data_IF_332440176878
#
_entry.id   IF_332440176878
#
_cell.length_a   1.000
_cell.length_b   1.000
_cell.length_c   1.000
_cell.angle_alpha   90.00
_cell.angle_beta   90.00
_cell.angle_gamma   90.00
#
_symmetry.space_group_name_H-M   'P 1'
#
loop_
_entity.id
_entity.type
_entity.pdbx_description
1 polymer ?
#
# COMPACT_ATOMS: atom_id res chain seq x y z
N UNK A 1 -80.83 -0.60 -34.12
CA UNK A 1 -79.55 -1.40 -34.01
C UNK A 1 -78.69 -0.80 -33.70
N UNK A 2 -78.41 0.47 -33.53
CA UNK A 2 -77.15 1.47 -33.74
C UNK A 2 -76.70 2.22 -32.00
N UNK A 3 -77.56 2.05 -31.06
CA UNK A 3 -76.96 2.19 -29.63
C UNK A 3 -75.78 2.20 -29.08
N UNK A 4 -75.93 0.60 -29.52
CA UNK A 4 -74.42 -0.30 -28.40
C UNK A 4 -73.06 0.08 -29.58
N UNK A 5 -72.70 0.04 -30.30
CA UNK A 5 -71.59 0.50 -31.11
C UNK A 5 -71.10 2.07 -30.66
N UNK A 6 -71.92 2.83 -30.47
CA UNK A 6 -71.59 4.31 -29.64
C UNK A 6 -71.00 4.14 -28.93
N UNK A 7 -71.61 3.09 -28.17
CA UNK A 7 -71.17 3.09 -26.17
C UNK A 7 -70.00 2.67 -26.20
N UNK A 8 -69.95 1.42 -27.03
CA UNK A 8 -68.65 0.65 -26.93
C UNK A 8 -67.42 1.20 -27.32
N UNK A 9 -67.53 2.28 -28.80
CA UNK A 9 -66.52 3.05 -29.09
C UNK A 9 -66.39 3.90 -28.29
N UNK A 10 -66.65 4.69 -27.78
CA UNK A 10 -66.86 5.92 -26.66
C UNK A 10 -66.39 5.60 -25.31
N UNK A 11 -66.32 4.35 -24.94
CA UNK A 11 -65.99 3.39 -23.81
C UNK A 11 -64.40 3.41 -23.90
N UNK A 12 -64.19 2.60 -25.48
CA UNK A 12 -62.73 2.45 -25.79
C UNK A 12 -61.84 3.63 -25.76
N UNK A 13 -62.13 4.28 -26.16
CA UNK A 13 -61.88 5.75 -26.54
C UNK A 13 -61.13 6.38 -25.81
N UNK A 14 -62.18 6.33 -24.59
CA UNK A 14 -62.01 7.34 -22.98
C UNK A 14 -61.02 6.21 -22.41
N UNK A 15 -61.16 4.95 -22.31
CA UNK A 15 -59.72 3.87 -22.16
C UNK A 15 -58.41 4.07 -22.65
N UNK A 16 -58.50 4.46 -23.65
CA UNK A 16 -57.09 4.58 -24.48
C UNK A 16 -56.74 6.46 -24.10
N UNK A 17 -57.82 7.04 -23.74
CA UNK A 17 -56.76 8.33 -23.61
C UNK A 17 -56.92 8.56 -22.40
N UNK A 18 -57.45 7.54 -20.91
CA UNK A 18 -56.60 7.65 -19.60
C UNK A 18 -55.33 6.96 -19.70
N UNK A 19 -55.18 5.97 -20.47
CA UNK A 19 -53.95 5.33 -20.38
C UNK A 19 -52.55 6.74 -20.85
N UNK A 20 -52.93 6.74 -21.91
CA UNK A 20 -51.42 7.88 -22.13
C UNK A 20 -52.02 9.48 -21.28
N UNK A 21 -52.97 10.04 -20.71
CA UNK A 21 -52.52 10.94 -19.69
C UNK A 21 -52.05 10.30 -18.41
N UNK A 22 -51.90 8.60 -18.18
CA UNK A 22 -51.37 8.83 -16.73
C UNK A 22 -49.81 8.59 -17.10
N UNK A 23 -49.37 8.20 -18.75
CA UNK A 23 -48.17 8.01 -19.31
C UNK A 23 -47.72 9.44 -19.04
N UNK A 24 -48.14 10.29 -19.70
CA UNK A 24 -47.86 11.72 -19.79
C UNK A 24 -47.15 12.56 -18.30
N UNK A 25 -48.49 11.90 -17.17
CA UNK A 25 -48.67 12.17 -15.57
C UNK A 25 -47.23 11.67 -14.75
N UNK A 26 -47.11 10.72 -15.48
CA UNK A 26 -45.74 9.81 -14.90
C UNK A 26 -44.57 10.62 -15.65
N UNK A 27 -44.38 10.44 -17.03
CA UNK A 27 -43.28 11.06 -17.40
C UNK A 27 -42.81 12.59 -17.16
N UNK A 28 -43.84 13.63 -16.63
CA UNK A 28 -43.54 14.76 -16.44
C UNK A 28 -43.04 14.46 -14.69
N UNK A 29 -43.64 13.70 -13.92
CA UNK A 29 -43.20 13.29 -12.50
C UNK A 29 -41.45 12.76 -12.40
N UNK A 30 -41.44 12.25 -13.13
CA UNK A 30 -40.19 11.77 -13.41
C UNK A 30 -39.21 12.68 -13.73
N UNK A 31 -39.42 13.77 -14.93
CA UNK A 31 -38.45 14.73 -15.16
C UNK A 31 -38.66 15.91 -14.06
N UNK A 32 -39.39 15.79 -13.50
CA UNK A 32 -38.90 16.89 -11.99
C UNK A 32 -38.46 16.63 -11.20
N UNK A 33 -38.73 15.25 -11.00
CA UNK A 33 -37.51 14.11 -9.75
C UNK A 33 -36.16 14.42 -10.30
N UNK A 34 -36.02 14.61 -12.05
CA UNK A 34 -34.74 14.41 -11.97
C UNK A 34 -34.13 15.99 -11.76
N UNK A 35 -34.72 16.93 -11.59
CA UNK A 35 -34.35 18.23 -11.27
C UNK A 35 -33.78 18.45 -10.29
N UNK A 36 -33.98 17.75 -8.93
CA UNK A 36 -33.58 17.38 -7.73
C UNK A 36 -31.94 17.40 -7.78
N UNK A 37 -30.89 18.11 -8.27
CA UNK A 37 -29.61 18.23 -8.14
C UNK A 37 -29.30 17.78 -6.49
N UNK A 38 -28.94 16.49 -6.40
CA UNK A 38 -28.11 15.99 -5.02
C UNK A 38 -27.02 17.32 -4.77
N UNK A 39 -27.06 18.69 -4.34
CA UNK A 39 -25.78 19.11 -4.09
C UNK A 39 -25.39 18.04 -2.71
N UNK A 40 -23.96 16.86 -3.32
CA UNK A 40 -23.03 16.50 -2.39
C UNK A 40 -22.13 17.66 -2.10
N UNK A 41 -22.59 17.61 -0.55
CA UNK A 41 -22.27 18.72 0.43
C UNK A 41 -20.98 17.47 0.37
N UNK A 42 -19.65 18.55 -0.26
CA UNK A 42 -17.80 18.23 0.43
C UNK A 42 -18.15 19.07 1.60
N UNK A 43 -18.18 18.18 2.51
CA UNK A 43 -17.56 18.09 4.14
C UNK A 43 -16.42 18.88 3.77
N UNK A 44 -16.06 20.25 3.81
CA UNK A 44 -14.39 20.69 3.99
C UNK A 44 -13.99 20.29 5.24
N UNK A 45 -13.19 19.75 5.73
CA UNK A 45 -12.89 19.38 7.06
C UNK A 45 -11.99 20.12 7.37
N UNK A 46 -11.95 21.19 8.32
CA UNK A 46 -10.90 22.48 8.24
C UNK A 46 -10.34 21.69 9.61
N UNK A 47 -9.25 21.16 9.58
CA UNK A 47 -8.88 20.74 11.24
C UNK A 47 -8.06 21.94 11.27
N UNK A 48 -8.32 23.12 12.20
CA UNK A 48 -7.78 23.45 13.24
C UNK A 48 -6.68 23.05 13.81
N UNK A 49 -5.24 22.54 13.32
CA UNK A 49 -4.25 21.82 13.96
C UNK A 49 -3.28 23.63 15.18
N UNK A 50 -3.36 23.07 16.42
CA UNK A 50 -2.35 23.52 17.10
C UNK A 50 -0.78 24.04 16.47
N UNK A 51 -0.49 24.82 16.53
CA UNK A 51 0.77 24.75 15.73
C UNK A 51 1.77 24.29 16.63
N UNK A 52 1.52 24.17 17.75
CA UNK A 52 2.40 23.17 18.79
C UNK A 52 2.00 21.81 17.59
N UNK A 53 1.54 21.21 17.33
CA UNK A 53 1.25 20.00 16.66
C UNK A 53 2.27 19.85 15.53
N UNK A 54 1.69 21.19 14.45
CA UNK A 54 2.38 20.93 13.15
C UNK A 54 4.28 21.17 13.68
N UNK A 55 4.94 22.00 14.46
CA UNK A 55 6.18 21.97 14.90
C UNK A 55 6.37 20.27 15.29
N UNK A 56 5.66 19.69 16.17
CA UNK A 56 5.88 18.59 16.45
C UNK A 56 6.28 17.28 15.53
N UNK A 57 4.98 17.06 14.95
CA UNK A 57 5.02 16.75 13.49
C UNK A 57 6.48 16.76 12.46
N UNK A 58 6.41 18.16 12.27
CA UNK A 58 8.22 18.54 11.62
C UNK A 58 9.22 17.84 12.05
N UNK A 59 9.53 18.52 13.23
CA UNK A 59 10.79 17.56 14.36
C UNK A 59 10.49 15.94 14.12
N UNK A 60 9.28 15.74 14.30
CA UNK A 60 9.62 13.73 14.28
C UNK A 60 9.62 13.32 12.94
N UNK A 61 9.35 13.96 12.09
CA UNK A 61 9.64 13.51 10.18
C UNK A 61 10.98 13.75 10.26
N UNK A 62 11.51 14.96 10.84
CA UNK A 62 12.83 15.11 11.01
C UNK A 62 14.36 13.90 11.65
N UNK A 63 13.36 13.73 12.90
CA UNK A 63 14.54 12.33 13.53
C UNK A 63 14.24 11.54 12.90
N UNK A 64 12.50 11.31 12.36
CA UNK A 64 12.32 9.66 11.66
C UNK A 64 13.29 9.37 10.47
N UNK A 65 13.37 10.61 9.76
CA UNK A 65 14.38 10.81 8.32
C UNK A 65 15.95 10.41 8.62
N UNK A 66 16.16 10.64 9.85
CA UNK A 66 17.75 10.42 10.21
C UNK A 66 17.88 9.41 10.37
N UNK A 67 16.99 8.80 11.44
CA UNK A 67 17.23 7.21 11.92
C UNK A 67 16.95 6.47 10.75
N UNK A 68 16.29 6.59 9.79
CA UNK A 68 15.78 6.11 8.62
C UNK A 68 17.20 5.73 7.65
N UNK A 69 17.62 7.16 7.70
CA UNK A 69 19.31 7.35 7.63
C UNK A 69 20.27 6.17 7.34
N UNK A 70 20.14 6.01 8.82
CA UNK A 70 21.48 5.61 10.27
C UNK A 70 21.04 4.02 9.94
N UNK A 71 19.60 3.21 9.22
CA UNK A 71 19.08 2.33 9.68
C UNK A 71 19.91 1.05 8.46
N UNK A 72 19.92 0.33 8.33
CA UNK A 72 20.45 -0.37 7.27
C UNK A 72 20.48 -2.18 7.16
N UNK A 73 20.29 -3.03 6.38
CA UNK A 73 20.42 -4.29 6.71
C UNK A 73 21.50 -5.01 6.32
N UNK A 74 21.94 -5.96 6.60
CA UNK A 74 23.38 -7.10 6.47
C UNK A 74 22.86 -8.64 6.28
N UNK A 75 23.49 -8.93 5.87
CA UNK A 75 23.91 -10.49 5.39
C UNK A 75 24.54 -11.10 6.70
N UNK A 76 24.05 -11.86 7.64
CA UNK A 76 25.40 -12.13 8.66
C UNK A 76 25.40 -13.68 8.66
N UNK A 77 26.77 -14.45 8.00
CA UNK A 77 26.88 -15.22 7.81
C UNK A 77 27.35 -16.84 9.04
N UNK A 78 27.87 -15.66 10.25
CA UNK A 78 28.04 -16.45 10.79
C UNK A 78 28.50 -15.57 11.99
N UNK A 79 28.30 -16.32 12.97
CA UNK A 79 29.14 -15.58 14.57
C UNK A 79 29.49 -16.54 15.70
N UNK A 80 30.31 -16.49 15.86
CA UNK A 80 31.19 -17.79 16.54
C UNK A 80 33.06 -16.69 16.71
N UNK A 81 33.50 -18.25 17.05
CA UNK A 81 35.45 -18.54 16.97
C UNK A 81 35.91 -17.85 15.86
N UNK A 82 37.03 -17.22 15.87
CA UNK A 82 38.00 -16.25 14.91
C UNK A 82 38.04 -17.42 13.68
N UNK A 83 38.64 -19.03 13.63
CA UNK A 83 38.86 -19.46 13.23
C UNK A 83 37.82 -19.57 11.72
N UNK A 84 36.95 -20.01 12.11
CA UNK A 84 36.07 -20.33 11.56
C UNK A 84 35.15 -19.41 10.81
N UNK A 85 35.43 -18.14 11.74
CA UNK A 85 34.96 -16.51 10.91
C UNK A 85 35.69 -15.99 9.50
N UNK A 86 37.30 -16.53 10.05
CA UNK A 86 38.30 -16.31 8.89
C UNK A 86 38.30 -17.19 7.56
N UNK A 87 38.03 -18.70 8.47
CA UNK A 87 38.04 -19.29 6.74
C UNK A 87 36.40 -18.87 6.01
N UNK A 88 35.17 -18.34 6.11
CA UNK A 88 34.40 -18.48 5.81
C UNK A 88 34.06 -16.93 5.30
N UNK A 89 34.94 -16.29 5.83
CA UNK A 89 35.03 -15.05 5.13
C UNK A 89 35.69 -14.73 3.61
N UNK A 90 37.37 -15.88 3.72
CA UNK A 90 38.02 -15.88 2.80
C UNK A 90 37.27 -16.88 1.76
N UNK A 91 36.79 -17.77 1.93
CA UNK A 91 35.86 -18.67 0.89
C UNK A 91 34.77 -17.44 0.14
N UNK A 92 34.06 -17.25 0.96
CA UNK A 92 33.13 -15.98 0.39
C UNK A 92 33.60 -14.99 -0.31
N UNK A 93 35.02 -14.74 -0.11
CA UNK A 93 35.29 -13.49 -0.71
C UNK A 93 36.09 -13.90 -1.94
N UNK A 94 36.45 -15.15 -2.14
CA UNK A 94 36.96 -16.09 -3.53
C UNK A 94 35.57 -16.32 -4.25
N UNK A 95 34.52 -16.49 -3.66
CA UNK A 95 33.15 -17.27 -4.65
C UNK A 95 32.79 -15.52 -5.14
N UNK A 96 32.49 -14.31 -4.06
CA UNK A 96 32.21 -13.51 -4.26
C UNK A 96 32.53 -11.99 -4.25
N UNK A 97 33.46 -12.04 -5.30
CA UNK A 97 35.09 -11.04 -5.37
C UNK A 97 34.01 -9.35 -5.38
N UNK A 98 32.75 -9.24 -6.04
CA UNK A 98 32.78 -7.99 -5.95
C UNK A 98 31.78 -7.77 -5.11
N UNK A 99 31.28 -8.51 -3.83
CA UNK A 99 30.80 -8.45 -2.86
C UNK A 99 31.60 -7.95 -1.16
N UNK A 100 31.00 -6.66 -0.91
CA UNK A 100 31.25 -5.93 0.60
C UNK A 100 31.07 -6.92 1.39
N UNK A 101 32.24 -7.56 1.92
CA UNK A 101 32.30 -8.70 3.23
C UNK A 101 32.97 -7.75 4.37
N UNK A 102 32.55 -8.02 5.45
CA UNK A 102 33.05 -7.51 6.92
C UNK A 102 33.63 -8.51 7.82
N UNK A 103 34.56 -8.42 8.51
CA UNK A 103 34.80 -9.63 9.46
C UNK A 103 35.20 -8.68 10.48
N UNK A 104 34.14 -8.74 11.37
CA UNK A 104 34.49 -8.15 12.61
C UNK A 104 34.29 -8.81 14.16
N UNK A 105 34.98 -8.28 15.47
CA UNK A 105 34.92 -8.67 16.49
C UNK A 105 34.45 -8.26 17.59
N UNK A 106 32.79 -8.63 18.01
CA UNK A 106 32.38 -8.30 19.12
C UNK A 106 31.99 -9.24 20.44
N UNK A 107 33.22 -8.83 21.37
CA UNK A 107 33.42 -9.93 22.61
C UNK A 107 32.07 -10.87 23.01
N UNK A 108 32.48 -12.06 23.50
CA UNK A 108 33.64 -12.86 23.11
C UNK A 108 33.73 -13.55 21.54
N UNK A 109 33.06 -12.89 20.50
CA UNK A 109 32.78 -13.85 19.01
C UNK A 109 33.18 -12.79 18.10
N UNK A 110 33.76 -13.54 16.66
CA UNK A 110 33.57 -12.80 15.56
C UNK A 110 32.43 -13.09 14.78
N UNK A 111 31.91 -12.30 13.95
CA UNK A 111 30.83 -11.96 13.04
C UNK A 111 31.41 -11.30 11.94
N UNK A 112 30.35 -12.47 10.71
CA UNK A 112 30.96 -12.15 9.35
C UNK A 112 29.56 -11.71 8.74
N UNK A 113 29.95 -10.37 8.11
CA UNK A 113 28.48 -10.09 7.87
C UNK A 113 28.92 -9.31 6.28
N UNK A 114 27.86 -9.49 5.47
CA UNK A 114 28.29 -8.84 3.85
C UNK A 114 26.69 -8.11 3.14
N UNK A 115 27.49 -7.26 2.77
CA UNK A 115 26.62 -6.03 2.09
C UNK A 115 25.79 -5.10 3.06
N UNK A 116 25.35 -4.19 2.68
CA UNK A 116 24.48 -3.59 3.24
C UNK A 116 23.71 -2.56 2.47
N UNK A 117 22.54 -2.56 2.87
CA UNK A 117 21.07 -2.49 2.29
C UNK A 117 20.23 -1.74 2.95
N UNK A 118 19.93 -0.66 2.59
CA UNK A 118 19.15 0.13 2.88
C UNK A 118 17.40 0.37 2.73
N UNK A 119 17.19 -1.30 1.57
CA UNK A 119 15.91 -1.42 1.54
C UNK A 119 15.80 -3.01 1.62
N UNK A 120 14.55 -3.41 3.18
CA UNK A 120 14.55 -4.31 3.42
C UNK A 120 14.63 -5.81 2.32
N UNK A 121 13.72 -5.60 0.91
CA UNK A 121 13.25 -6.38 -0.14
C UNK A 121 14.59 -6.46 -0.74
N UNK A 122 15.61 -5.52 -0.94
CA UNK A 122 16.94 -5.35 -1.97
C UNK A 122 17.65 -7.02 -0.87
N UNK A 123 18.18 -6.70 0.51
CA UNK A 123 18.93 -6.98 1.08
C UNK A 123 17.80 -8.60 1.18
N UNK A 124 16.51 -9.13 1.35
CA UNK A 124 15.77 -10.27 0.99
C UNK A 124 16.66 -11.14 0.19
N UNK A 125 16.23 -10.25 -1.37
CA UNK A 125 16.96 -11.13 -2.93
C UNK A 125 18.43 -11.43 -2.67
N UNK A 126 18.98 -10.49 -2.31
CA UNK A 126 20.04 -11.08 -2.29
C UNK A 126 20.92 -12.09 -0.34
N UNK A 127 20.13 -12.21 0.26
CA UNK A 127 19.88 -13.15 0.79
C UNK A 127 19.67 -14.58 -0.01
N UNK A 128 18.57 -14.70 -0.99
CA UNK A 128 18.50 -15.92 -1.26
C UNK A 128 19.19 -16.41 -2.14
N UNK A 129 20.12 -15.43 -2.88
CA UNK A 129 21.51 -15.80 -3.55
C UNK A 129 22.21 -16.57 -3.10
N UNK A 130 22.89 -15.70 -1.22
CA UNK A 130 23.77 -16.32 -0.86
C UNK A 130 23.48 -17.60 0.00
N UNK A 131 21.94 -17.90 0.69
CA UNK A 131 21.30 -18.95 1.20
C UNK A 131 21.50 -20.34 0.00
N UNK A 132 22.19 -20.28 -1.10
CA UNK A 132 21.98 -21.54 -1.87
C UNK A 132 23.56 -22.26 -1.22
N UNK A 133 24.61 -21.46 -1.21
CA UNK A 133 25.98 -21.93 -0.83
C UNK A 133 25.75 -21.88 0.66
N UNK A 134 25.71 -20.70 1.66
CA UNK A 134 25.59 -20.63 2.67
C UNK A 134 23.93 -20.88 3.65
N UNK A 135 23.52 -21.76 3.91
CA UNK A 135 22.44 -21.63 4.17
C UNK A 135 21.59 -20.98 5.83
N UNK A 136 22.50 -21.47 6.64
CA UNK A 136 22.60 -20.84 7.51
C UNK A 136 22.60 -18.81 7.85
N UNK A 137 22.83 -18.53 6.58
CA UNK A 137 22.97 -16.79 6.84
C UNK A 137 21.69 -16.19 6.54
N UNK A 138 21.09 -15.31 7.60
CA UNK A 138 20.11 -14.44 7.61
C UNK A 138 20.04 -13.09 7.56
N UNK A 139 19.11 -12.29 7.10
CA UNK A 139 19.16 -10.96 7.36
C UNK A 139 19.24 -10.13 8.40
N UNK A 140 19.76 -8.76 9.35
CA UNK A 140 20.25 -8.81 10.26
C UNK A 140 19.46 -7.20 10.13
N UNK A 141 18.88 -6.54 10.72
CA UNK A 141 18.56 -4.88 10.61
C UNK A 141 19.65 -4.49 11.78
N UNK A 142 20.59 -3.76 11.28
CA UNK A 142 21.37 -2.78 12.34
C UNK A 142 20.65 -1.36 12.17
N UNK A 143 20.25 -1.23 13.65
CA UNK A 143 20.20 0.29 14.17
C UNK A 143 21.58 1.12 14.81
N UNK A 144 21.84 2.20 14.11
CA UNK A 144 22.52 3.08 14.88
C UNK A 144 21.90 3.70 15.58
#
# INVERSE_FOLDING_TARGET
MDCFEYYFSFFLFFCIMTKHVNYWVFSTTLLLFSMFKLTAQTATVKIEQDSTIAKLMATKIEFDSENYASNFYTIQLYYGDNKRAQELHDDFKNKFPDWEIDLSFETPNYKVQVGRYKNYYNGLKKLMEVKQLYPAAFLLEIKN
#
